data_IF_711217983471
#
_entry.id   IF_711217983471
#
_cell.length_a   1.000
_cell.length_b   1.000
_cell.length_c   1.000
_cell.angle_alpha   90.00
_cell.angle_beta   90.00
_cell.angle_gamma   90.00
#
_symmetry.space_group_name_H-M   'P 1'
#
loop_
_entity.id
_entity.type
_entity.pdbx_description
1 polymer ?
#
# COMPACT_ATOMS: atom_id res chain seq x y z
N UNK A 1 -6.27 -23.52 14.99
CA UNK A 1 -5.62 -22.93 13.88
C UNK A 1 -5.45 -21.91 14.33
N UNK A 2 -4.06 -21.37 14.53
CA UNK A 2 -3.68 -20.29 15.04
C UNK A 2 -4.26 -19.33 14.02
N UNK A 3 -4.99 -17.92 13.88
CA UNK A 3 -4.75 -17.10 13.16
C UNK A 3 -3.72 -15.99 12.79
N UNK A 4 -3.06 -15.99 11.76
CA UNK A 4 -1.85 -15.64 11.81
C UNK A 4 -2.71 -14.18 11.60
N UNK A 5 -1.75 -13.42 12.33
CA UNK A 5 -1.76 -11.65 12.32
C UNK A 5 -1.06 -11.15 11.03
N UNK A 6 -1.73 -10.73 10.44
CA UNK A 6 -1.49 -9.77 9.60
C UNK A 6 -1.15 -8.58 9.85
N UNK A 7 -0.04 -8.09 9.23
CA UNK A 7 0.63 -7.02 9.04
C UNK A 7 0.27 -5.93 8.35
N UNK A 8 -0.32 -4.93 8.46
CA UNK A 8 -0.99 -4.03 7.85
C UNK A 8 -0.24 -3.01 7.08
N UNK A 9 -0.20 -2.61 5.46
CA UNK A 9 1.00 -2.27 4.83
C UNK A 9 0.62 -1.44 4.06
N UNK A 10 0.96 0.11 4.57
CA UNK A 10 0.75 1.01 3.39
C UNK A 10 2.02 1.26 2.29
N UNK A 11 1.65 1.52 1.25
CA UNK A 11 1.82 2.10 -0.02
C UNK A 11 2.42 3.82 -0.36
N UNK A 12 3.25 4.15 -0.23
CA UNK A 12 3.47 5.38 -0.83
C UNK A 12 4.37 5.80 -2.17
N UNK A 13 3.35 5.61 -3.10
CA UNK A 13 4.20 5.75 -4.58
C UNK A 13 3.48 4.61 -5.22
N UNK A 14 2.90 4.86 -6.34
CA UNK A 14 2.03 4.16 -7.20
C UNK A 14 3.25 4.04 -8.49
N UNK A 15 3.91 3.79 -8.28
CA UNK A 15 4.59 3.33 -9.21
C UNK A 15 5.46 2.23 -10.11
N UNK A 16 6.26 1.66 -10.72
CA UNK A 16 6.37 0.34 -11.19
C UNK A 16 7.09 -0.80 -10.23
N UNK A 17 7.98 0.34 -9.32
CA UNK A 17 8.26 -0.76 -7.90
C UNK A 17 7.40 -0.84 -7.30
N UNK A 18 6.35 -0.30 -7.17
CA UNK A 18 5.24 -0.77 -6.30
C UNK A 18 4.54 -1.51 -6.82
N UNK A 19 3.85 -2.13 -7.99
CA UNK A 19 3.37 -2.54 -8.58
C UNK A 19 4.34 -4.10 -8.43
N UNK A 20 5.47 -4.22 -8.69
CA UNK A 20 6.41 -5.27 -8.12
C UNK A 20 6.13 -5.89 -6.70
N UNK A 21 6.72 -5.07 -5.94
CA UNK A 21 6.15 -5.23 -4.66
C UNK A 21 4.69 -5.86 -4.17
N UNK A 22 3.93 -5.44 -4.91
CA UNK A 22 2.37 -6.03 -4.35
C UNK A 22 2.34 -7.23 -5.02
N UNK A 23 2.79 -7.63 -5.99
CA UNK A 23 2.98 -8.78 -6.29
C UNK A 23 3.16 -9.63 -5.79
N UNK A 24 4.76 -9.54 -5.54
CA UNK A 24 5.25 -10.37 -4.24
C UNK A 24 4.70 -10.60 -2.92
N UNK A 25 4.42 -9.66 -2.28
CA UNK A 25 3.68 -9.29 -1.36
C UNK A 25 2.59 -10.34 -1.01
N UNK A 26 1.75 -10.53 -2.26
CA UNK A 26 0.47 -10.73 -2.34
C UNK A 26 0.90 -12.91 -1.97
N UNK A 27 2.36 -13.22 -2.21
CA UNK A 27 2.19 -14.47 -2.03
C UNK A 27 2.49 -14.83 -0.20
N UNK A 28 2.40 -13.72 0.55
CA UNK A 28 3.04 -13.72 1.89
C UNK A 28 1.79 -13.84 2.61
N UNK A 29 1.69 -14.67 3.36
CA UNK A 29 0.55 -15.03 4.29
C UNK A 29 0.23 -13.89 5.58
N UNK A 30 1.44 -13.40 6.16
CA UNK A 30 0.68 -12.57 7.03
C UNK A 30 1.35 -11.04 6.75
N UNK A 31 1.05 -10.23 5.42
CA UNK A 31 0.91 -9.36 4.73
C UNK A 31 -0.79 -9.00 4.12
N UNK A 32 -1.23 -7.85 4.45
CA UNK A 32 -2.11 -6.83 3.95
C UNK A 32 -1.80 -5.88 3.91
N UNK A 33 -2.46 -5.57 2.24
CA UNK A 33 -2.26 -4.18 1.45
C UNK A 33 -3.51 -3.65 2.11
N UNK A 34 -3.62 -2.72 3.03
CA UNK A 34 -4.34 -1.56 3.92
C UNK A 34 -4.49 -0.11 3.12
N UNK A 35 -3.46 0.12 2.88
CA UNK A 35 -3.56 1.45 2.35
C UNK A 35 -2.37 1.78 1.26
N UNK A 36 -2.67 2.73 -0.27
CA UNK A 36 -1.61 2.86 -0.81
C UNK A 36 -1.97 4.36 -1.08
N UNK A 37 -1.18 5.70 -0.75
CA UNK A 37 -1.23 6.86 -1.82
C UNK A 37 0.04 7.54 -2.95
N UNK A 38 -0.85 8.19 -3.75
CA UNK A 38 0.14 8.54 -4.69
C UNK A 38 -0.33 10.49 -3.95
N UNK A 39 0.24 11.09 -4.94
CA UNK A 39 0.08 12.47 -5.33
C UNK A 39 -1.17 13.07 -6.54
N UNK A 40 -1.41 12.16 -7.03
CA UNK A 40 -2.84 11.38 -7.50
C UNK A 40 -3.42 10.59 -7.21
N UNK A 41 -4.80 11.21 -6.32
CA UNK A 41 -5.96 10.58 -5.96
C UNK A 41 -6.19 9.49 -6.96
N UNK A 42 -6.40 9.93 -8.43
CA UNK A 42 -6.85 8.35 -9.49
C UNK A 42 -5.87 7.85 -9.61
N UNK A 43 -4.30 7.57 -9.80
CA UNK A 43 -3.09 7.11 -9.66
C UNK A 43 -3.29 5.68 -8.35
N UNK A 44 -3.99 6.49 -6.83
CA UNK A 44 -4.21 5.42 -6.00
C UNK A 44 -5.09 4.71 -5.84
N UNK A 45 -6.48 5.20 -6.52
CA UNK A 45 -7.69 4.47 -6.93
C UNK A 45 -7.49 3.10 -7.82
N UNK A 46 -7.05 3.23 -8.80
CA UNK A 46 -6.32 2.34 -9.94
C UNK A 46 -5.17 1.77 -9.17
N UNK A 47 -4.24 1.88 -8.09
CA UNK A 47 -3.43 1.24 -8.46
C UNK A 47 -4.28 0.56 -6.93
N UNK A 48 -4.78 1.30 -5.90
CA UNK A 48 -5.76 0.13 -4.82
C UNK A 48 -6.55 -1.06 -6.19
N UNK A 49 -7.17 -0.39 -6.82
CA UNK A 49 -8.19 -1.38 -7.53
C UNK A 49 -7.42 -3.05 -8.14
N UNK A 50 -6.19 -2.55 -8.28
CA UNK A 50 -5.18 -3.65 -9.14
C UNK A 50 -5.06 -4.78 -7.57
N UNK A 51 -4.33 -3.82 -6.49
CA UNK A 51 -4.14 -4.65 -5.46
C UNK A 51 -4.76 -4.96 -4.31
N UNK A 52 -6.42 -5.07 -4.62
CA UNK A 52 -7.40 -4.60 -3.51
C UNK A 52 -7.21 -4.38 -2.33
N UNK A 53 -6.30 -2.77 -1.93
CA UNK A 53 -6.31 -2.16 -1.03
C UNK A 53 -7.13 -1.55 -0.55
N UNK A 54 -7.62 -1.53 0.49
CA UNK A 54 -9.08 -0.87 1.36
C UNK A 54 -9.27 0.56 1.32
N UNK A 55 -8.38 0.89 1.25
CA UNK A 55 -7.62 2.37 1.40
C UNK A 55 -6.66 2.73 -0.48
N UNK A 56 -6.93 4.03 -0.57
CA UNK A 56 -6.47 5.25 -1.26
C UNK A 56 -6.48 6.47 -1.20
N UNK A 57 -5.20 6.85 -1.01
CA UNK A 57 -4.99 8.23 -0.93
C UNK A 57 -4.56 9.44 -1.99
N UNK A 58 -4.89 10.80 -1.63
CA UNK A 58 -4.51 11.78 -3.45
C UNK A 58 -2.99 12.58 -2.50
N UNK A 59 -2.59 12.23 -1.14
CA UNK A 59 -1.21 12.78 0.02
C UNK A 59 -1.29 11.62 0.76
N UNK A 60 0.49 11.68 0.71
CA UNK A 60 1.22 10.90 1.76
C UNK A 60 0.80 11.51 3.08
N UNK A 61 0.45 12.39 3.35
CA UNK A 61 0.46 12.74 5.04
C UNK A 61 -1.03 12.27 5.33
N UNK A 62 -2.11 11.78 4.47
CA UNK A 62 -3.84 10.80 4.44
C UNK A 62 -2.79 9.26 4.71
N UNK A 63 -2.05 8.77 4.47
CA UNK A 63 -1.90 7.68 4.78
C UNK A 63 -1.24 7.64 5.88
N UNK A 64 0.28 8.75 5.93
CA UNK A 64 0.86 8.35 7.23
C UNK A 64 -0.04 8.83 8.35
N UNK A 65 -1.22 9.48 8.35
CA UNK A 65 -2.21 9.35 9.79
C UNK A 65 -3.06 8.67 10.04
N UNK A 66 -3.22 7.83 8.99
CA UNK A 66 -4.31 6.33 8.92
C UNK A 66 -3.54 5.63 10.27
N UNK A 67 -4.52 5.62 11.74
CA UNK A 67 -4.14 4.66 11.92
C UNK A 67 -3.97 2.69 12.32
N UNK A 68 -4.70 2.55 11.05
CA UNK A 68 -4.25 1.33 10.37
C UNK A 68 -3.30 0.46 9.68
N UNK A 69 -2.40 1.67 9.26
CA UNK A 69 -1.38 1.34 8.81
C UNK A 69 0.11 0.79 9.38
N UNK A 70 0.98 0.00 9.70
CA UNK A 70 1.30 -0.32 10.53
C UNK A 70 2.48 -0.34 10.14
N UNK A 71 2.82 0.19 8.88
CA UNK A 71 4.05 -0.47 7.97
C UNK A 71 4.29 0.53 6.89
N UNK A 72 4.76 1.06 6.49
CA UNK A 72 5.42 1.97 4.80
C UNK A 72 6.09 1.47 4.35
N UNK A 73 6.04 1.26 2.85
CA UNK A 73 6.86 0.56 1.88
C UNK A 73 6.88 2.61 0.54
N UNK A 74 8.02 3.03 0.94
CA UNK A 74 8.41 4.09 0.20
C UNK A 74 9.21 3.76 -1.41
N UNK A 75 7.94 3.96 -2.08
CA UNK A 75 8.54 3.33 -3.93
C UNK A 75 8.40 4.98 -4.28
N UNK A 76 8.92 6.00 -3.83
CA UNK A 76 9.15 7.18 -4.96
C UNK A 76 10.10 7.18 -5.19
N UNK A 77 11.04 7.83 -6.63
CA UNK A 77 12.14 7.93 -7.46
C UNK A 77 12.98 8.86 -6.42
N UNK A 78 13.99 8.57 -6.25
CA UNK A 78 15.44 9.48 -5.47
C UNK A 78 14.95 10.14 -6.79
N UNK A 79 15.39 11.83 -6.55
CA UNK A 79 15.82 12.64 -7.77
C UNK A 79 16.32 13.83 -6.33
#
# INVERSE_FOLDING_TARGET
METVKKIKWGIVGCGKIAHKFCQDMALIEDAELTAVASRSLQKAEEFASNYQSKKAYGSYDELFSDPEVEIVYIATPHI
#
